data_IF_013434865659
#
_entry.id   IF_013434865659
#
_cell.length_a   1.000
_cell.length_b   1.000
_cell.length_c   1.000
_cell.angle_alpha   90.00
_cell.angle_beta   90.00
_cell.angle_gamma   90.00
#
_symmetry.space_group_name_H-M   'P 1'
#
loop_
_entity.id
_entity.type
_entity.pdbx_description
1 polymer ?
#
# COMPACT_ATOMS: atom_id res chain seq x y z
N UNK A 1 89.41 -12.16 4.09
CA UNK A 1 87.72 -11.06 4.11
C UNK A 1 88.11 -9.61 3.74
N UNK A 2 88.20 -8.94 2.36
CA UNK A 2 88.21 -7.72 2.35
C UNK A 2 87.50 -7.36 0.55
N UNK A 3 86.48 -6.38 1.11
CA UNK A 3 85.78 -5.95 -0.21
C UNK A 3 86.09 -4.54 -0.67
N UNK A 4 85.52 -4.39 -2.03
CA UNK A 4 85.49 -3.38 -2.54
C UNK A 4 84.22 -2.71 -2.72
N UNK A 5 84.14 -1.16 -3.37
CA UNK A 5 82.92 0.07 -3.19
C UNK A 5 82.45 -0.17 -3.93
N UNK A 6 81.01 0.05 -4.03
CA UNK A 6 79.63 0.86 -4.15
C UNK A 6 80.50 2.09 -6.42
N UNK A 7 79.45 1.87 -6.62
CA UNK A 7 79.16 2.71 -8.02
C UNK A 7 77.22 2.51 -7.74
N UNK A 8 76.52 3.68 -7.43
CA UNK A 8 75.19 3.59 -7.47
C UNK A 8 74.34 4.20 -9.03
N UNK A 9 73.76 3.13 -9.41
CA UNK A 9 72.79 4.32 -10.25
C UNK A 9 71.20 4.48 -9.66
N UNK A 10 70.85 5.70 -9.48
CA UNK A 10 70.04 6.72 -9.09
C UNK A 10 69.02 6.21 -10.12
N UNK A 11 67.68 5.92 -10.23
CA UNK A 11 66.42 5.74 -10.81
C UNK A 11 65.15 6.07 -9.98
N UNK A 12 64.92 6.90 -9.38
CA UNK A 12 64.11 7.14 -8.70
C UNK A 12 62.52 7.37 -9.87
N UNK A 13 61.70 5.62 -9.36
CA UNK A 13 60.03 6.70 -9.87
C UNK A 13 58.99 5.84 -8.83
N UNK A 14 58.58 6.74 -8.68
CA UNK A 14 57.74 7.50 -7.02
C UNK A 14 56.61 6.32 -7.30
N UNK A 15 56.06 5.64 -5.95
CA UNK A 15 55.12 5.37 -5.55
C UNK A 15 53.85 5.88 -5.99
N UNK A 16 53.07 4.85 -6.73
CA UNK A 16 51.48 5.13 -6.96
C UNK A 16 50.91 5.72 -5.59
N UNK A 17 50.17 6.67 -6.31
CA UNK A 17 49.82 7.71 -4.89
C UNK A 17 48.45 6.88 -4.66
N UNK A 18 48.47 6.23 -3.29
CA UNK A 18 46.94 5.96 -2.80
C UNK A 18 46.62 7.04 -1.98
N UNK A 19 45.06 7.40 -2.92
CA UNK A 19 44.15 8.22 -2.68
C UNK A 19 42.80 8.05 -4.13
N UNK A 20 42.13 7.69 -3.61
CA UNK A 20 40.71 7.94 -2.30
C UNK A 20 39.41 7.06 -2.93
N UNK A 21 39.42 5.82 -1.94
CA UNK A 21 38.02 5.49 -1.86
C UNK A 21 37.22 6.06 -1.33
N UNK A 22 36.18 7.29 -2.34
CA UNK A 22 35.24 7.93 -1.74
C UNK A 22 34.26 7.17 -1.31
N UNK A 23 34.46 7.18 0.52
CA UNK A 23 33.37 6.24 1.04
C UNK A 23 32.23 7.23 1.19
N UNK A 24 31.27 6.81 0.11
CA UNK A 24 29.95 6.81 0.13
C UNK A 24 29.23 6.42 1.50
N UNK A 25 29.54 7.91 2.63
CA UNK A 25 28.94 7.66 4.16
C UNK A 25 27.27 8.09 3.16
N UNK A 26 26.20 6.98 3.05
CA UNK A 26 24.94 7.26 2.68
C UNK A 26 24.26 6.36 2.63
N UNK A 27 25.08 4.89 3.26
CA UNK A 27 23.75 3.54 2.99
C UNK A 27 23.66 2.71 4.39
N UNK A 28 23.71 3.58 5.49
CA UNK A 28 23.35 2.94 6.00
C UNK A 28 21.87 3.38 6.83
N UNK A 29 21.12 3.96 6.48
CA UNK A 29 20.11 4.36 6.44
C UNK A 29 18.79 4.25 5.89
N UNK A 30 19.03 3.58 4.64
CA UNK A 30 18.28 3.37 3.59
C UNK A 30 18.13 1.89 3.09
N UNK A 31 18.92 1.40 3.79
CA UNK A 31 18.54 -0.60 3.93
C UNK A 31 17.31 -0.53 5.18
N UNK A 32 17.33 -0.70 6.09
CA UNK A 32 16.84 -0.66 6.54
C UNK A 32 15.53 -0.10 6.75
N UNK A 33 15.48 0.65 6.67
CA UNK A 33 13.94 1.08 6.09
C UNK A 33 12.99 0.93 5.01
N UNK A 34 13.65 0.33 3.20
CA UNK A 34 13.52 -0.50 2.33
C UNK A 34 12.96 -1.32 3.22
N UNK A 35 13.52 -2.73 3.59
CA UNK A 35 13.63 -3.69 4.43
C UNK A 35 11.97 -3.59 5.05
N UNK A 36 12.09 -2.90 6.20
CA UNK A 36 10.89 -2.41 6.84
C UNK A 36 10.19 -2.35 6.22
N UNK A 37 9.91 -1.67 5.40
CA UNK A 37 8.64 -1.31 4.29
C UNK A 37 8.25 -2.33 3.61
N UNK A 38 9.24 -3.34 3.01
CA UNK A 38 8.90 -4.74 2.57
C UNK A 38 8.14 -5.66 3.25
N UNK A 39 8.35 -5.63 4.70
CA UNK A 39 7.83 -6.32 5.46
C UNK A 39 6.60 -6.01 6.15
N UNK A 40 5.79 -4.76 6.23
CA UNK A 40 5.01 -4.81 6.23
C UNK A 40 3.93 -4.98 5.42
N UNK A 41 3.85 -4.77 4.37
CA UNK A 41 2.50 -5.81 3.54
C UNK A 41 2.42 -6.96 2.93
N UNK A 42 0.43 -7.38 2.68
CA UNK A 42 0.91 -8.79 2.22
C UNK A 42 1.89 -9.04 0.67
N UNK A 43 2.32 -10.18 0.78
CA UNK A 43 3.03 -10.30 -0.24
C UNK A 43 2.76 -11.99 -1.16
N UNK A 44 2.63 -12.60 -2.05
CA UNK A 44 2.75 -13.48 -2.67
C UNK A 44 1.40 -14.10 -2.40
N UNK A 45 1.40 -14.95 -2.19
CA UNK A 45 0.43 -16.22 -1.70
C UNK A 45 -0.94 -15.32 -0.77
N UNK A 46 -0.56 -14.58 -0.32
CA UNK A 46 -1.31 -14.06 0.95
C UNK A 46 -2.01 -13.02 0.45
N UNK A 47 -1.03 -12.05 -0.42
CA UNK A 47 -1.99 -10.80 -1.79
C UNK A 47 -3.01 -11.64 -2.46
N UNK A 48 -2.88 -12.94 -3.37
CA UNK A 48 -3.99 -13.25 -3.91
C UNK A 48 -4.79 -13.46 -3.40
N UNK A 49 -4.84 -14.02 -2.34
CA UNK A 49 -5.90 -14.40 -1.34
C UNK A 49 -6.75 -13.54 -0.84
N UNK A 50 -6.13 -12.41 -0.51
CA UNK A 50 -6.69 -11.01 0.21
C UNK A 50 -7.53 -10.39 -1.02
N UNK A 51 -6.97 -10.33 -2.06
CA UNK A 51 -7.80 -9.58 -3.88
C UNK A 51 -8.78 -10.60 -4.10
N UNK A 52 -8.99 -12.39 -3.93
CA UNK A 52 -9.67 -13.11 -4.13
C UNK A 52 -10.57 -12.89 -2.58
N UNK A 53 -10.42 -12.35 -1.77
CA UNK A 53 -11.38 -12.37 -0.38
C UNK A 53 -12.25 -11.02 -1.17
N UNK A 54 -11.77 -10.02 -1.57
CA UNK A 54 -12.39 -8.80 -1.76
C UNK A 54 -13.49 -9.18 -2.95
N UNK A 55 -12.99 -10.06 -4.01
CA UNK A 55 -13.73 -10.34 -5.21
C UNK A 55 -14.97 -11.02 -4.78
N UNK A 56 -14.96 -12.14 -3.39
CA UNK A 56 -15.79 -12.68 -3.30
C UNK A 56 -17.10 -11.70 -2.36
N UNK A 57 -16.51 -11.03 -1.31
CA UNK A 57 -17.58 -9.63 -0.60
C UNK A 57 -17.78 -9.10 -1.97
N UNK A 58 -17.36 -8.49 -3.36
CA UNK A 58 -17.57 -8.06 -4.52
C UNK A 58 -18.59 -8.42 -4.72
N UNK A 59 -18.77 -10.16 -5.29
CA UNK A 59 -20.06 -11.14 -5.56
C UNK A 59 -21.18 -11.18 -5.21
N UNK A 60 -20.53 -11.01 -3.43
CA UNK A 60 -21.77 -11.56 -2.79
C UNK A 60 -22.76 -9.93 -2.69
N UNK A 61 -22.16 -9.08 -2.37
CA UNK A 61 -22.66 -7.55 -2.20
C UNK A 61 -23.41 -7.74 -3.49
N UNK A 62 -22.90 -7.91 -4.98
CA UNK A 62 -23.63 -7.44 -5.98
C UNK A 62 -24.98 -8.49 -5.91
N UNK A 63 -24.89 -9.71 -5.55
CA UNK A 63 -25.94 -10.74 -5.83
C UNK A 63 -27.08 -9.93 -4.66
N UNK A 64 -26.51 -9.79 -3.49
CA UNK A 64 -27.41 -9.26 -2.32
C UNK A 64 -28.02 -8.13 -3.13
N UNK A 65 -27.24 -7.05 -3.68
CA UNK A 65 -27.87 -5.83 -4.04
C UNK A 65 -29.12 -5.92 -4.98
N UNK A 66 -28.75 -6.89 -5.80
CA UNK A 66 -29.53 -7.36 -6.92
C UNK A 66 -31.46 -7.91 -6.61
N UNK A 67 -31.23 -8.54 -4.75
CA UNK A 67 -32.24 -8.21 -4.27
C UNK A 67 -32.74 -7.32 -3.42
N UNK A 68 -32.08 -6.78 -3.12
CA UNK A 68 -32.29 -5.49 -1.61
C UNK A 68 -32.06 -4.66 -2.01
N UNK A 69 -31.57 -4.25 -3.38
CA UNK A 69 -31.20 -2.65 -3.53
C UNK A 69 -32.10 -2.13 -4.13
N UNK A 70 -31.81 -0.58 -4.31
CA UNK A 70 -33.10 1.03 -4.59
C UNK A 70 -32.58 1.06 -5.97
N UNK A 71 -32.32 0.19 -7.00
CA UNK A 71 -31.83 0.17 -8.41
C UNK A 71 -30.21 0.59 -9.11
N UNK A 72 -30.36 -0.42 -9.89
CA UNK A 72 -28.60 0.43 -10.34
C UNK A 72 -28.11 1.82 -10.63
N UNK A 73 -28.94 2.68 -11.16
CA UNK A 73 -28.74 3.92 -11.01
C UNK A 73 -27.94 4.28 -9.32
N UNK A 74 -29.00 4.37 -8.64
CA UNK A 74 -28.49 4.48 -7.07
C UNK A 74 -27.34 3.81 -6.83
N UNK A 75 -26.69 2.15 -7.40
CA UNK A 75 -25.69 2.00 -7.19
C UNK A 75 -24.47 2.42 -7.92
N UNK A 76 -24.78 2.97 -8.67
CA UNK A 76 -23.50 3.25 -10.10
C UNK A 76 -23.62 4.88 -9.20
N UNK A 77 -24.27 5.51 -8.86
CA UNK A 77 -23.92 6.77 -8.22
C UNK A 77 -23.21 6.93 -7.08
N UNK A 78 -23.49 6.13 -6.32
CA UNK A 78 -23.32 6.40 -4.76
C UNK A 78 -21.98 4.96 -4.48
N UNK A 79 -21.46 4.68 -5.51
CA UNK A 79 -20.20 3.31 -5.52
C UNK A 79 -19.24 4.37 -5.36
N UNK A 80 -18.54 5.03 -5.32
CA UNK A 80 -17.75 6.55 -5.57
C UNK A 80 -17.73 7.08 -4.52
N UNK A 81 -19.05 7.22 -3.78
CA UNK A 81 -18.23 7.90 -2.66
C UNK A 81 -17.90 7.54 -1.46
N UNK A 82 -17.81 6.28 -1.05
CA UNK A 82 -16.25 6.23 -0.28
C UNK A 82 -14.79 6.67 -0.59
N UNK A 83 -14.83 7.38 -1.74
CA UNK A 83 -13.62 7.93 -2.36
C UNK A 83 -13.51 9.18 -1.90
N UNK A 84 -14.58 9.87 -2.06
CA UNK A 84 -14.33 11.32 -1.49
C UNK A 84 -13.19 11.72 0.14
N UNK A 85 -13.27 10.41 0.63
CA UNK A 85 -12.45 10.53 1.89
C UNK A 85 -11.03 10.26 1.75
N UNK A 86 -9.97 10.83 0.15
CA UNK A 86 -9.39 10.32 -0.41
C UNK A 86 -8.71 12.23 -0.34
N UNK A 87 -9.92 13.01 -0.15
CA UNK A 87 -9.68 14.64 -0.89
C UNK A 87 -8.89 15.14 1.04
N UNK A 88 -9.18 14.24 1.85
CA UNK A 88 -8.54 14.00 3.35
C UNK A 88 -7.06 14.37 3.29
N UNK A 89 -6.61 13.75 1.93
CA UNK A 89 -4.72 13.93 1.91
C UNK A 89 -4.39 15.46 1.72
N UNK A 90 -5.38 16.00 1.30
CA UNK A 90 -5.34 17.96 1.29
C UNK A 90 -4.82 18.31 2.95
N UNK A 91 -5.34 17.85 3.51
CA UNK A 91 -5.04 17.80 4.57
C UNK A 91 -4.07 17.56 5.52
N UNK A 92 -2.82 16.09 4.50
CA UNK A 92 -1.46 16.17 4.63
C UNK A 92 -1.84 14.55 5.08
N UNK A 93 -0.81 13.30 4.90
CA UNK A 93 -1.03 12.28 4.59
C UNK A 93 -1.30 11.11 5.60
N UNK A 94 -0.99 12.07 6.90
CA UNK A 94 -1.81 11.01 8.34
C UNK A 94 -3.80 11.07 7.87
N UNK A 95 -3.75 12.68 7.87
CA UNK A 95 -5.09 12.66 7.82
C UNK A 95 -6.11 11.90 6.70
N UNK A 96 -5.37 11.97 5.85
CA UNK A 96 -5.81 11.41 4.27
C UNK A 96 -5.75 10.09 4.65
N UNK A 97 -4.74 9.08 5.61
CA UNK A 97 -4.56 7.60 5.80
C UNK A 97 -6.19 7.30 6.34
N UNK A 98 -5.97 8.33 7.49
CA UNK A 98 -7.12 7.86 8.46
C UNK A 98 -8.16 7.99 7.76
N UNK A 99 -8.95 8.94 7.46
CA UNK A 99 -9.96 9.37 6.45
C UNK A 99 -10.58 8.19 5.80
N UNK A 100 -9.41 7.77 4.77
CA UNK A 100 -9.28 6.78 4.31
C UNK A 100 -9.54 5.17 4.38
N UNK A 101 -8.91 5.22 5.31
CA UNK A 101 -9.23 3.52 6.19
C UNK A 101 -10.46 3.61 6.84
N UNK A 102 -11.36 4.67 7.78
CA UNK A 102 -12.51 5.03 8.10
C UNK A 102 -13.12 4.59 7.14
N UNK A 103 -13.37 4.99 5.82
CA UNK A 103 -14.20 4.59 4.61
C UNK A 103 -14.04 3.18 4.00
N UNK A 104 -12.63 2.75 4.18
CA UNK A 104 -11.98 1.68 3.49
C UNK A 104 -12.09 0.19 4.38
N UNK A 105 -12.68 0.51 5.49
CA UNK A 105 -12.85 -0.47 6.73
C UNK A 105 -14.27 -1.20 6.67
N UNK A 106 -14.08 -2.74 6.66
CA UNK A 106 -15.68 -3.35 6.74
C UNK A 106 -16.90 -2.77 7.92
N UNK A 107 -15.99 -2.63 8.60
CA UNK A 107 -17.15 -1.76 10.54
C UNK A 107 -17.80 -1.24 9.87
N UNK A 108 -17.98 0.02 9.22
CA UNK A 108 -18.76 1.06 8.54
C UNK A 108 -19.93 0.21 7.66
N UNK A 109 -19.54 -0.38 6.92
CA UNK A 109 -20.88 -0.94 5.83
C UNK A 109 -21.62 -2.27 6.75
N UNK A 110 -20.86 -2.71 7.58
CA UNK A 110 -21.34 -4.05 8.83
C UNK A 110 -22.29 -3.54 9.31
N UNK A 111 -21.66 -2.27 10.29
CA UNK A 111 -22.44 -1.65 10.83
C UNK A 111 -23.57 -1.14 10.79
N UNK A 112 -23.52 -0.56 9.25
CA UNK A 112 -24.84 0.14 8.54
C UNK A 112 -25.93 -0.90 7.89
N UNK A 113 -25.29 -1.80 7.45
CA UNK A 113 -26.07 -3.14 6.95
C UNK A 113 -26.79 -3.82 8.36
N UNK A 114 -26.60 -3.97 9.00
CA UNK A 114 -26.75 -4.69 10.54
C UNK A 114 -27.77 -4.13 11.09
N UNK A 115 -27.72 -2.66 11.65
CA UNK A 115 -28.67 -1.61 11.70
C UNK A 115 -29.92 -1.15 10.79
N UNK A 116 -29.59 -1.36 8.99
CA UNK A 116 -31.00 -1.30 7.96
C UNK A 116 -31.15 -2.67 8.45
N UNK A 117 -30.67 -3.90 8.60
CA UNK A 117 -31.93 -5.29 8.88
C UNK A 117 -32.37 -4.99 10.04
N UNK A 118 -32.04 -5.00 11.55
CA UNK A 118 -32.63 -4.63 12.25
C UNK A 118 -33.49 -3.35 12.79
N UNK A 119 -33.74 -2.28 12.00
CA UNK A 119 -34.44 -0.75 11.80
C UNK A 119 -35.67 -1.76 10.62
N UNK A 120 -35.29 -2.48 9.74
CA UNK A 120 -36.53 -2.37 9.14
C UNK A 120 -36.21 -1.30 7.73
N UNK A 121 -34.79 -1.47 7.20
CA UNK A 121 -34.08 0.22 6.75
C UNK A 121 -34.04 -0.11 5.12
N UNK A 122 -35.26 -0.02 4.62
CA UNK A 122 -34.31 -0.38 3.05
C UNK A 122 -33.33 0.45 2.58
N UNK A 123 -32.98 1.56 3.10
CA UNK A 123 -32.14 2.58 2.19
C UNK A 123 -30.89 2.34 3.23
N UNK A 124 -30.76 1.91 4.26
CA UNK A 124 -29.70 1.34 5.25
C UNK A 124 -29.14 -0.05 4.95
N UNK A 125 -30.13 -1.19 4.27
CA UNK A 125 -29.29 -1.94 3.72
C UNK A 125 -28.77 -1.71 2.01
N UNK A 126 -29.60 -0.88 1.33
CA UNK A 126 -29.24 -1.32 0.01
C UNK A 126 -27.55 0.05 0.22
N UNK A 127 -27.51 0.64 1.46
CA UNK A 127 -26.09 2.13 1.47
C UNK A 127 -25.17 0.80 2.15
N UNK A 128 -25.40 0.02 2.90
CA UNK A 128 -24.64 -1.42 3.29
C UNK A 128 -23.81 -1.87 2.14
N UNK A 129 -24.60 -2.39 1.33
CA UNK A 129 -24.36 -3.45 0.48
C UNK A 129 -23.56 -2.61 -0.84
N UNK A 130 -23.51 -1.56 -1.07
CA UNK A 130 -23.26 -0.21 -2.11
C UNK A 130 -21.35 -0.44 -1.27
N UNK A 131 -21.71 0.14 0.10
CA UNK A 131 -20.26 0.45 0.59
C UNK A 131 -19.37 -0.97 0.64
N UNK A 132 -19.99 -2.02 0.81
CA UNK A 132 -19.02 -3.30 0.80
C UNK A 132 -18.56 -3.90 -0.72
N UNK A 133 -19.34 -3.19 -1.52
CA UNK A 133 -19.21 -3.95 -3.21
C UNK A 133 -18.05 -2.64 -3.38
N UNK A 134 -18.21 -1.86 -3.14
CA UNK A 134 -16.99 -0.56 -3.26
C UNK A 134 -16.02 -1.10 -2.73
N UNK A 135 -15.53 -1.30 -0.86
CA UNK A 135 -14.40 -2.34 -0.58
C UNK A 135 -13.80 -3.37 -1.38
N UNK A 136 -15.02 -4.48 -1.72
CA UNK A 136 -14.70 -5.57 -2.13
C UNK A 136 -13.70 -5.18 -3.90
N UNK A 137 -14.60 -4.17 -4.65
CA UNK A 137 -13.90 -3.71 -5.72
C UNK A 137 -12.30 -3.52 -5.64
N UNK A 138 -12.53 -2.39 -4.71
CA UNK A 138 -11.41 -2.43 -4.61
C UNK A 138 -10.03 -2.91 -3.81
N UNK A 139 -10.50 -3.69 -3.22
CA UNK A 139 -9.56 -5.27 -2.80
C UNK A 139 -9.28 -5.94 -4.03
N UNK A 140 -10.28 -6.17 -4.88
CA UNK A 140 -9.89 -6.54 -5.75
C UNK A 140 -9.10 -6.25 -6.83
N UNK A 141 -8.81 -5.37 -7.24
CA UNK A 141 -8.00 -4.61 -7.59
C UNK A 141 -6.55 -4.56 -7.11
N UNK A 142 -6.36 -4.62 -5.80
CA UNK A 142 -5.13 -5.05 -4.81
C UNK A 142 -4.92 -3.66 -4.23
N UNK A 143 -6.09 -2.70 -4.09
CA UNK A 143 -6.18 -1.25 -3.16
C UNK A 143 -6.76 -1.93 -1.93
N UNK A 144 -6.10 -1.51 -1.00
CA UNK A 144 -6.32 -1.35 0.51
C UNK A 144 -6.11 -0.54 1.54
N UNK A 145 -6.29 -0.55 2.93
CA UNK A 145 -5.85 0.19 3.72
C UNK A 145 -4.57 0.92 4.07
N UNK A 146 -4.67 2.03 4.23
CA UNK A 146 -3.35 3.12 4.01
C UNK A 146 -2.16 3.07 5.25
N UNK A 147 -1.32 2.57 4.43
CA UNK A 147 0.19 3.37 6.00
C UNK A 147 0.52 4.66 6.32
N UNK A 148 0.15 5.46 7.15
CA UNK A 148 0.49 7.09 7.44
C UNK A 148 1.86 7.14 6.63
N UNK A 149 2.74 6.63 6.36
CA UNK A 149 4.00 6.68 5.40
C UNK A 149 3.82 7.38 4.53
N UNK A 150 2.80 7.01 3.53
CA UNK A 150 2.29 7.74 2.24
C UNK A 150 0.98 7.06 1.52
N UNK A 151 0.67 7.90 0.70
CA UNK A 151 -0.45 7.20 -0.49
C UNK A 151 -0.47 6.17 -0.69
N UNK A 152 0.41 5.57 -1.34
CA UNK A 152 1.20 4.36 -2.28
C UNK A 152 1.25 3.09 -1.45
N UNK A 153 1.39 3.29 -0.08
CA UNK A 153 1.69 2.35 0.67
C UNK A 153 0.18 1.62 1.37
N UNK A 154 -0.27 0.39 0.63
CA UNK A 154 -1.11 -0.16 1.62
C UNK A 154 -0.69 -1.98 1.82
N UNK A 155 -1.74 -2.38 2.65
CA UNK A 155 -1.46 -3.48 3.31
C UNK A 155 -1.50 -4.69 2.25
N UNK A 156 -1.95 -4.23 1.09
CA UNK A 156 -1.60 -5.50 -0.13
C UNK A 156 -0.56 -4.95 -0.94
N UNK A 157 0.21 -3.97 -0.49
CA UNK A 157 1.88 -3.70 -1.46
C UNK A 157 1.59 -2.37 -1.83
N UNK A 158 2.53 -1.83 -2.47
CA UNK A 158 2.85 -0.68 -3.07
C UNK A 158 1.47 -0.31 -4.47
N UNK A 159 0.90 0.58 -4.67
CA UNK A 159 0.38 1.13 -5.92
C UNK A 159 1.26 1.86 -6.98
N UNK A 160 1.31 0.92 -7.72
CA UNK A 160 2.09 1.48 -8.79
C UNK A 160 2.82 0.94 -9.21
N UNK A 161 4.09 1.15 -9.58
CA UNK A 161 5.59 -0.26 -9.92
C UNK A 161 5.01 -1.24 -9.11
N UNK A 162 5.23 -2.10 -10.39
CA UNK A 162 5.00 -3.58 -9.25
C UNK A 162 6.29 -3.95 -8.60
N UNK A 163 5.69 -4.07 -7.45
CA UNK A 163 6.76 -4.99 -6.54
C UNK A 163 7.36 -6.23 -7.29
N UNK A 164 8.44 -5.88 -7.27
CA UNK A 164 9.16 -7.40 -8.04
C UNK A 164 9.46 -8.43 -7.38
N UNK A 165 8.36 -9.04 -6.24
CA UNK A 165 8.26 -9.88 -5.91
C UNK A 165 7.00 -10.90 -5.75
#
# INVERSE_FOLDING_TARGET
>A
MGSPPVFAHFVSLRLPPLRGRYLRAGEAGSAVSREQASGAAAAGGVRALLRLEGAVVLGVALAAYAQYGLGWGVFALWLLAPDLAMLGYLAGPRVGAALYNATHSYVGPALLLALGVLAATPWAVAGGLIWFAHIGFDRALGYGLKYAAGFGLTHLGRIGRADPW
#
